data_IF_782592485208
#
_entry.id   IF_782592485208
#
_cell.length_a   1.000
_cell.length_b   1.000
_cell.length_c   1.000
_cell.angle_alpha   90.00
_cell.angle_beta   90.00
_cell.angle_gamma   90.00
#
_symmetry.space_group_name_H-M   'P 1'
#
loop_
_entity.id
_entity.type
_entity.pdbx_description
1 polymer ?
#
# COMPACT_ATOMS: atom_id res chain seq x y z
N UNK A 1 0.67 -46.68 33.15
CA UNK A 1 0.66 -46.16 31.33
C UNK A 1 0.51 -44.74 31.46
N UNK A 2 1.81 -44.59 31.28
CA UNK A 2 1.48 -42.84 30.77
C UNK A 2 1.74 -42.71 30.00
N UNK A 3 0.71 -41.91 29.09
CA UNK A 3 1.07 -41.22 27.80
C UNK A 3 2.20 -39.89 27.92
N UNK A 4 2.66 -40.21 27.38
CA UNK A 4 3.67 -39.41 27.58
C UNK A 4 3.15 -38.10 25.50
N UNK A 5 2.68 -37.00 25.48
CA UNK A 5 3.06 -36.60 24.48
C UNK A 5 3.78 -35.44 24.42
N UNK A 6 5.32 -35.49 23.81
CA UNK A 6 5.90 -34.36 23.31
C UNK A 6 5.77 -33.72 22.35
N UNK A 7 4.90 -32.64 21.81
CA UNK A 7 4.73 -32.03 20.93
C UNK A 7 6.18 -31.37 20.80
N UNK A 8 7.05 -31.93 19.41
CA UNK A 8 8.00 -31.47 18.97
C UNK A 8 8.12 -29.51 19.03
N UNK A 9 9.19 -29.16 20.19
CA UNK A 9 8.98 -27.63 19.74
C UNK A 9 10.53 -27.80 18.45
N UNK A 10 10.20 -26.00 17.27
CA UNK A 10 11.51 -26.45 16.72
C UNK A 10 12.59 -25.41 17.92
N UNK A 11 13.80 -26.47 17.28
CA UNK A 11 15.00 -25.81 18.51
C UNK A 11 15.63 -23.99 17.76
N UNK A 12 15.60 -23.37 18.57
CA UNK A 12 16.19 -21.97 17.82
C UNK A 12 15.43 -20.46 18.90
N UNK A 13 14.51 -20.20 19.70
CA UNK A 13 14.50 -19.19 20.55
C UNK A 13 14.71 -19.57 21.74
N UNK A 14 15.72 -19.17 22.52
CA UNK A 14 15.95 -18.52 23.89
C UNK A 14 14.74 -17.69 24.39
N UNK A 15 14.13 -18.26 25.11
CA UNK A 15 13.03 -17.54 25.82
C UNK A 15 13.10 -16.14 26.76
N UNK A 16 12.49 -15.23 26.45
CA UNK A 16 13.04 -13.89 26.55
C UNK A 16 13.10 -13.70 27.85
N UNK A 17 14.44 -13.45 27.97
CA UNK A 17 14.92 -13.59 29.71
C UNK A 17 14.04 -12.51 30.88
N UNK A 18 13.69 -11.65 30.22
CA UNK A 18 12.69 -10.77 30.69
C UNK A 18 11.17 -10.76 31.18
N UNK A 19 10.78 -11.65 30.55
CA UNK A 19 9.21 -11.51 30.41
C UNK A 19 8.91 -13.32 30.75
N UNK A 20 7.51 -13.71 31.72
CA UNK A 20 7.72 -14.62 32.04
C UNK A 20 6.10 -14.86 31.57
N UNK A 21 6.07 -15.96 30.91
CA UNK A 21 4.66 -16.57 29.59
C UNK A 21 3.76 -16.90 31.12
N UNK A 22 2.91 -16.56 31.20
CA UNK A 22 1.97 -16.73 33.01
C UNK A 22 0.67 -17.59 32.12
N UNK A 23 -0.17 -16.83 30.99
CA UNK A 23 -1.41 -17.71 30.40
C UNK A 23 -1.23 -17.16 29.57
N UNK A 24 -2.02 -18.16 28.53
CA UNK A 24 -1.53 -18.47 27.21
C UNK A 24 -3.62 -19.01 26.92
N UNK A 25 -4.55 -18.22 26.27
CA UNK A 25 -5.91 -18.68 25.71
C UNK A 25 -5.85 -18.31 24.57
N UNK A 26 -5.91 -19.13 23.44
CA UNK A 26 -6.57 -18.87 21.87
C UNK A 26 -7.90 -19.29 21.60
N UNK A 27 -8.80 -19.78 22.98
CA UNK A 27 -10.13 -20.15 22.59
C UNK A 27 -11.08 -18.74 22.97
N UNK A 28 -10.33 -17.91 23.87
CA UNK A 28 -11.19 -16.60 24.57
C UNK A 28 -11.98 -15.97 23.77
N UNK A 29 -12.26 -16.31 22.19
CA UNK A 29 -12.44 -15.09 21.29
C UNK A 29 -12.91 -13.81 21.44
N UNK A 30 -12.36 -12.94 22.26
CA UNK A 30 -12.15 -11.40 22.42
C UNK A 30 -11.80 -10.81 21.19
N UNK A 31 -12.72 -10.11 20.89
CA UNK A 31 -12.87 -8.95 19.63
C UNK A 31 -12.51 -7.64 20.34
N UNK A 32 -12.25 -6.62 20.54
CA UNK A 32 -11.52 -5.83 21.10
C UNK A 32 -10.55 -4.88 20.83
N UNK A 33 -10.75 -3.57 21.23
CA UNK A 33 -9.50 -2.52 20.86
C UNK A 33 -9.11 -1.93 22.19
N UNK A 34 -7.83 -1.66 22.61
CA UNK A 34 -6.84 -1.15 23.49
C UNK A 34 -7.45 -0.43 24.59
N UNK A 35 -8.53 1.03 23.61
CA UNK A 35 -9.41 2.07 24.15
C UNK A 35 -10.67 1.06 24.87
N UNK A 36 -11.09 -0.18 24.61
CA UNK A 36 -11.88 -0.94 25.04
C UNK A 36 -11.75 -2.03 26.97
N UNK A 37 -10.02 -1.33 26.94
CA UNK A 37 -9.54 -2.58 27.90
C UNK A 37 -9.45 -1.98 29.08
N UNK A 38 -9.80 -2.51 30.13
CA UNK A 38 -9.32 -1.68 31.26
C UNK A 38 -9.09 -2.39 32.89
N UNK A 39 -8.57 -2.10 33.53
CA UNK A 39 -7.96 -2.68 34.98
C UNK A 39 -8.37 -1.87 35.62
N UNK A 40 -9.57 -2.24 36.76
CA UNK A 40 -10.05 -1.72 37.93
C UNK A 40 -10.34 -2.56 39.02
N UNK A 41 -10.59 -2.00 40.39
CA UNK A 41 -11.04 -3.09 41.39
C UNK A 41 -12.60 -2.41 41.78
N UNK A 42 -13.26 -2.94 41.00
CA UNK A 42 -14.48 -2.78 41.36
C UNK A 42 -15.12 -3.31 42.01
N UNK A 43 -14.53 -4.04 43.22
CA UNK A 43 -15.31 -3.99 44.46
C UNK A 43 -14.66 -3.73 45.66
N UNK A 44 -14.17 -2.78 45.05
CA UNK A 44 -12.62 -2.25 46.63
C UNK A 44 -12.38 -3.26 47.11
N UNK A 45 -12.28 -3.93 47.15
CA UNK A 45 -11.36 -5.45 47.75
C UNK A 45 -9.97 -5.56 47.59
N UNK A 46 -9.04 -4.68 47.29
CA UNK A 46 -7.54 -4.49 47.12
C UNK A 46 -7.47 -5.07 45.74
N UNK A 47 -8.07 -5.64 44.88
CA UNK A 47 -7.83 -6.65 43.61
C UNK A 47 -8.83 -6.11 42.22
N UNK A 48 -7.34 -5.40 41.20
CA UNK A 48 -7.92 -4.95 40.31
C UNK A 48 -8.36 -6.34 38.88
N UNK A 49 -9.76 -6.16 38.69
CA UNK A 49 -10.23 -7.06 37.68
C UNK A 49 -10.07 -6.37 36.38
N UNK A 50 -10.03 -7.35 35.80
CA UNK A 50 -9.51 -6.91 34.29
C UNK A 50 -10.95 -6.87 33.61
N UNK A 51 -11.76 -5.41 32.95
CA UNK A 51 -12.63 -5.54 32.18
C UNK A 51 -12.75 -5.61 30.33
N UNK A 52 -13.56 -5.78 30.08
CA UNK A 52 -13.13 -5.64 28.66
C UNK A 52 -14.35 -5.27 27.94
N UNK A 53 -14.40 -4.68 26.92
CA UNK A 53 -15.67 -4.45 26.03
C UNK A 53 -15.48 -5.28 24.88
N UNK A 54 -16.10 -6.47 24.97
CA UNK A 54 -16.16 -7.44 23.72
C UNK A 54 -17.32 -6.87 22.49
N UNK A 55 -16.56 -6.53 21.67
CA UNK A 55 -17.41 -6.16 20.45
C UNK A 55 -18.09 -7.50 19.55
N UNK A 56 -18.00 -8.96 20.10
CA UNK A 56 -18.24 -9.65 19.00
C UNK A 56 -17.98 -9.38 17.85
N UNK A 57 -19.33 -9.29 16.48
CA UNK A 57 -18.98 -9.00 15.80
C UNK A 57 -19.58 -7.46 15.09
N UNK A 58 -19.45 -6.94 15.90
CA UNK A 58 -19.30 -5.17 15.92
C UNK A 58 -21.16 -4.98 15.90
N UNK A 59 -21.74 -5.52 15.43
CA UNK A 59 -23.49 -5.95 15.07
C UNK A 59 -24.25 -6.41 16.10
N UNK A 60 -23.83 -7.46 16.74
CA UNK A 60 -24.94 -8.06 17.48
C UNK A 60 -23.54 -8.94 18.20
N UNK A 61 -24.00 -9.46 19.58
CA UNK A 61 -23.37 -9.85 20.57
C UNK A 61 -22.18 -9.23 21.49
N UNK A 62 -22.54 -7.99 21.51
CA UNK A 62 -21.61 -7.05 22.23
C UNK A 62 -21.89 -7.58 23.55
N UNK A 63 -20.47 -7.82 24.89
CA UNK A 63 -20.68 -8.01 26.20
C UNK A 63 -19.69 -7.39 26.96
N UNK A 64 -19.74 -6.82 28.25
CA UNK A 64 -19.24 -6.45 28.76
C UNK A 64 -18.35 -7.81 29.77
N UNK A 65 -17.47 -7.92 29.49
CA UNK A 65 -16.52 -9.65 30.12
C UNK A 65 -15.75 -8.66 31.30
N UNK A 66 -16.08 -9.38 32.82
CA UNK A 66 -14.80 -9.08 33.63
C UNK A 66 -14.45 -10.01 34.11
N UNK A 67 -12.87 -10.08 34.21
CA UNK A 67 -12.36 -11.39 34.38
C UNK A 67 -11.39 -11.10 35.96
N UNK A 68 -11.26 -12.20 36.82
CA UNK A 68 -11.01 -12.12 37.55
C UNK A 68 -9.80 -13.00 37.78
N UNK A 69 -7.96 -13.04 37.94
CA UNK A 69 -7.07 -13.47 37.87
C UNK A 69 -7.37 -14.02 35.98
N UNK A 70 -7.20 -15.60 35.94
CA UNK A 70 -7.43 -16.21 34.30
C UNK A 70 -9.03 -16.32 34.29
N UNK A 71 -9.93 -16.22 34.99
CA UNK A 71 -11.36 -16.89 34.72
C UNK A 71 -12.29 -16.00 34.84
N UNK A 72 -13.04 -15.96 34.45
CA UNK A 72 -14.48 -14.89 33.65
C UNK A 72 -15.21 -14.92 34.78
N UNK A 73 -15.48 -14.01 35.26
CA UNK A 73 -15.87 -13.41 36.61
C UNK A 73 -17.77 -13.32 36.33
N UNK A 74 -17.93 -11.94 35.23
CA UNK A 74 -19.18 -11.43 34.40
C UNK A 74 -19.24 -11.34 33.10
N UNK A 75 -20.27 -11.52 32.62
CA UNK A 75 -20.38 -11.14 31.25
C UNK A 75 -21.98 -10.12 31.38
N UNK A 76 -22.04 -9.50 30.52
CA UNK A 76 -22.79 -8.68 30.88
C UNK A 76 -23.44 -8.19 29.31
N UNK A 77 -24.58 -8.17 28.89
CA UNK A 77 -24.93 -7.32 27.27
C UNK A 77 -24.60 -6.21 27.29
N UNK A 78 -24.08 -5.65 26.51
CA UNK A 78 -24.02 -4.09 25.59
C UNK A 78 -25.08 -3.84 24.81
N UNK A 79 -25.86 -2.85 24.85
CA UNK A 79 -26.66 -2.70 23.65
C UNK A 79 -25.78 -1.71 22.54
N UNK A 80 -25.27 -0.88 23.25
CA UNK A 80 -24.42 -0.19 21.84
C UNK A 80 -23.35 -0.08 21.44
N UNK A 81 -22.76 0.15 20.31
CA UNK A 81 -21.07 0.27 20.42
C UNK A 81 -20.05 0.91 21.12
N UNK A 82 -19.35 0.39 21.99
CA UNK A 82 -18.32 1.54 22.54
C UNK A 82 -17.13 2.19 22.24
N UNK A 83 -17.59 3.36 22.16
CA UNK A 83 -16.45 4.59 21.01
C UNK A 83 -15.12 5.25 22.09
N UNK A 84 -15.76 5.46 23.37
CA UNK A 84 -14.56 5.65 24.43
C UNK A 84 -15.21 7.68 24.25
N UNK A 85 -15.50 8.27 25.31
CA UNK A 85 -16.23 9.22 25.99
C UNK A 85 -16.14 10.67 25.10
N UNK A 86 -15.66 10.85 24.12
CA UNK A 86 -15.06 12.47 23.75
C UNK A 86 -15.54 12.11 22.22
N UNK A 87 -16.30 12.70 21.69
CA UNK A 87 -16.81 13.02 20.43
C UNK A 87 -15.91 13.96 19.52
N UNK A 88 -15.36 13.85 17.97
CA UNK A 88 -14.81 15.25 17.90
C UNK A 88 -15.10 14.46 16.16
N UNK A 89 -15.93 15.41 15.64
CA UNK A 89 -16.27 15.38 13.99
C UNK A 89 -16.29 16.56 13.37
N UNK A 90 -15.23 16.64 12.32
CA UNK A 90 -14.71 17.42 11.52
C UNK A 90 -13.96 18.04 12.22
N UNK A 91 -14.10 20.07 11.69
CA UNK A 91 -13.42 21.04 12.58
C UNK A 91 -13.75 21.25 14.36
N UNK A 92 -14.65 20.17 14.61
CA UNK A 92 -15.77 20.69 15.06
C UNK A 92 -15.65 19.37 17.15
N UNK A 93 -15.47 20.13 17.71
CA UNK A 93 -15.77 19.26 19.11
C UNK A 93 -17.10 19.58 19.95
N UNK A 94 -17.90 18.30 19.35
CA UNK A 94 -19.06 18.01 20.63
C UNK A 94 -18.92 17.84 21.89
N UNK A 95 -19.24 18.62 22.95
CA UNK A 95 -18.99 19.10 24.40
C UNK A 95 -20.80 18.07 25.00
N UNK A 96 -20.71 16.68 25.19
CA UNK A 96 -22.26 16.17 25.79
C UNK A 96 -21.74 16.86 27.15
N UNK A 97 -23.26 17.02 28.18
CA UNK A 97 -23.62 17.07 29.53
C UNK A 97 -24.58 16.26 29.60
N UNK A 98 -24.46 15.36 30.61
CA UNK A 98 -25.55 14.35 31.12
C UNK A 98 -25.97 14.12 29.55
N UNK A 99 -25.22 13.48 28.53
CA UNK A 99 -26.07 12.94 27.31
C UNK A 99 -26.59 14.04 26.36
N UNK A 100 -26.91 14.63 26.73
CA UNK A 100 -27.47 15.94 25.59
C UNK A 100 -26.14 17.30 25.24
N UNK A 101 -26.29 17.65 23.97
CA UNK A 101 -25.11 19.08 23.51
C UNK A 101 -25.14 19.66 24.43
N UNK A 102 -23.82 20.23 24.89
CA UNK A 102 -23.55 20.84 26.04
C UNK A 102 -22.65 22.41 25.46
N UNK A 103 -21.90 21.60 24.22
CA UNK A 103 -20.64 22.70 23.83
C UNK A 103 -20.95 22.13 22.70
N UNK A 104 -20.58 23.01 21.47
CA UNK A 104 -19.93 22.84 19.99
C UNK A 104 -18.54 24.07 20.21
N UNK A 105 -17.78 23.21 20.03
CA UNK A 105 -16.37 23.78 20.00
C UNK A 105 -15.64 23.94 18.10
N UNK A 106 -15.37 25.38 18.11
CA UNK A 106 -15.37 24.87 16.53
C UNK A 106 -13.71 25.61 16.38
N UNK A 107 -12.69 24.81 15.65
CA UNK A 107 -11.74 25.03 16.28
C UNK A 107 -11.19 26.39 15.11
N UNK A 108 -10.36 27.26 15.24
CA UNK A 108 -9.83 28.60 15.21
C UNK A 108 -9.82 28.16 13.83
N UNK A 109 -10.80 28.82 12.64
CA UNK A 109 -10.21 29.08 11.08
C UNK A 109 -9.00 29.47 10.82
N UNK A 110 -7.97 28.46 10.55
CA UNK A 110 -6.79 28.89 9.62
C UNK A 110 -7.41 29.74 8.32
N UNK A 111 -7.69 30.94 7.93
CA UNK A 111 -7.59 31.29 7.21
C UNK A 111 -7.20 30.66 5.53
N UNK A 112 -8.09 30.30 4.90
CA UNK A 112 -7.79 29.44 3.95
C UNK A 112 -7.12 30.16 3.01
N UNK A 113 -5.95 29.66 2.53
CA UNK A 113 -4.65 30.03 1.79
C UNK A 113 -5.93 30.67 0.42
N UNK A 114 -5.09 31.74 0.00
CA UNK A 114 -6.67 31.86 -1.27
C UNK A 114 -5.70 31.30 -2.94
N UNK A 115 -4.72 30.58 -2.30
CA UNK A 115 -4.23 29.92 -3.66
C UNK A 115 -4.76 28.62 -3.38
N UNK A 116 -5.39 27.75 -1.71
CA UNK A 116 -5.76 26.20 -1.93
C UNK A 116 -7.45 27.00 -2.13
N UNK A 117 -7.97 27.76 -2.05
CA UNK A 117 -9.51 28.43 -2.28
C UNK A 117 -9.83 28.42 -3.58
N UNK A 118 -8.67 28.99 -4.20
CA UNK A 118 -8.90 29.19 -5.62
C UNK A 118 -8.16 27.59 -6.70
N UNK A 119 -7.91 26.63 -6.22
CA UNK A 119 -7.42 25.12 -6.65
C UNK A 119 -9.05 24.01 -6.09
N UNK A 120 -9.58 24.37 -5.24
CA UNK A 120 -10.85 24.01 -4.78
C UNK A 120 -11.63 24.40 -5.65
N UNK A 121 -11.88 25.78 -6.45
CA UNK A 121 -12.65 26.42 -7.33
C UNK A 121 -12.49 25.73 -8.49
N UNK A 122 -11.53 25.63 -9.07
CA UNK A 122 -10.99 25.30 -10.34
C UNK A 122 -11.34 23.54 -10.04
N UNK A 123 -11.23 22.87 -8.86
CA UNK A 123 -11.78 21.58 -9.10
C UNK A 123 -13.84 21.71 -9.06
N UNK A 124 -14.09 22.48 -8.52
CA UNK A 124 -15.37 22.66 -8.30
C UNK A 124 -15.97 23.04 -10.12
N UNK A 125 -15.31 23.84 -10.70
CA UNK A 125 -15.44 24.08 -12.18
C UNK A 125 -15.59 22.84 -13.12
N UNK A 126 -14.96 21.56 -12.86
CA UNK A 126 -14.07 20.84 -13.36
C UNK A 126 -12.58 20.62 -14.24
N UNK A 127 -12.36 21.88 -13.65
CA UNK A 127 -10.96 22.13 -14.56
C UNK A 127 -9.97 21.15 -14.14
N UNK A 128 -10.38 20.61 -12.94
CA UNK A 128 -9.13 19.85 -12.30
C UNK A 128 -9.49 18.55 -12.15
N UNK A 129 -9.00 17.37 -11.87
CA UNK A 129 -9.43 15.90 -11.52
C UNK A 129 -8.64 15.48 -10.27
N UNK A 130 -9.38 14.77 -9.39
CA UNK A 130 -9.42 14.25 -7.99
C UNK A 130 -8.15 13.91 -7.98
N UNK A 131 -7.46 13.43 -8.42
CA UNK A 131 -5.67 13.11 -8.47
C UNK A 131 -5.08 13.81 -8.70
N UNK A 132 -5.08 15.25 -9.58
CA UNK A 132 -4.20 16.46 -9.70
C UNK A 132 -4.56 17.26 -8.70
N UNK A 133 -5.56 16.93 -8.18
CA UNK A 133 -5.92 18.01 -6.91
C UNK A 133 -4.95 17.91 -5.67
N UNK A 134 -5.23 16.47 -5.39
CA UNK A 134 -4.65 16.06 -4.29
C UNK A 134 -2.54 16.20 -4.87
N UNK A 135 -2.12 15.86 -5.56
CA UNK A 135 -0.51 16.35 -6.03
C UNK A 135 0.01 17.85 -5.33
N UNK A 136 -1.16 18.64 -6.17
CA UNK A 136 -1.06 19.83 -5.92
C UNK A 136 -1.28 20.31 -4.60
N UNK A 137 -2.25 19.72 -3.64
CA UNK A 137 -2.55 20.37 -1.99
C UNK A 137 -1.24 19.50 -1.66
N UNK A 138 -0.81 18.61 -1.73
CA UNK A 138 0.33 17.92 -1.26
C UNK A 138 1.78 18.48 -1.29
N UNK A 139 1.89 18.71 -3.01
CA UNK A 139 2.93 20.00 -3.08
C UNK A 139 3.06 21.42 -1.91
N UNK A 140 1.54 22.14 -2.47
CA UNK A 140 1.87 23.23 -1.44
C UNK A 140 2.25 22.75 0.20
N UNK A 141 1.22 21.78 0.70
CA UNK A 141 1.70 21.11 1.85
C UNK A 141 3.22 21.17 2.22
N UNK A 142 4.14 20.51 1.13
CA UNK A 142 5.83 20.81 1.31
C UNK A 142 5.87 21.67 1.43
N UNK A 143 5.59 22.70 0.58
CA UNK A 143 6.19 24.13 0.59
C UNK A 143 5.70 25.25 1.52
N UNK A 144 5.18 24.54 2.55
CA UNK A 144 4.59 25.15 3.98
C UNK A 144 3.31 25.76 4.17
N UNK A 145 2.70 25.95 3.29
CA UNK A 145 1.84 26.65 2.93
C UNK A 145 0.30 25.77 4.36
N UNK A 146 0.07 26.82 5.13
CA UNK A 146 -0.86 25.86 6.04
C UNK A 146 -2.44 25.87 5.26
N UNK A 147 -2.59 25.00 5.51
CA UNK A 147 -3.86 24.15 4.75
C UNK A 147 -4.90 24.03 5.74
N UNK A 148 -6.10 24.27 4.96
CA UNK A 148 -7.45 23.32 6.24
C UNK A 148 -6.83 22.20 6.81
N UNK A 149 -7.41 22.16 8.62
CA UNK A 149 -6.65 21.21 8.54
C UNK A 149 -7.92 20.15 9.34
N UNK A 150 -7.81 18.75 9.45
CA UNK A 150 -8.67 18.33 10.82
C UNK A 150 -8.34 17.61 11.59
N UNK A 151 -9.36 17.29 12.40
CA UNK A 151 -9.05 16.50 14.04
C UNK A 151 -8.84 15.08 13.46
N UNK A 152 -7.96 14.58 13.84
CA UNK A 152 -7.62 12.84 13.30
C UNK A 152 -7.64 12.55 14.86
N UNK A 153 -7.18 12.59 16.08
CA UNK A 153 -7.03 12.03 17.32
C UNK A 153 -7.38 13.03 18.33
N UNK A 154 -8.46 12.25 19.48
CA UNK A 154 -8.48 13.33 20.57
C UNK A 154 -7.92 12.46 22.00
N UNK A 155 -7.47 13.37 23.13
CA UNK A 155 -6.95 12.49 24.14
C UNK A 155 -6.72 13.67 25.15
N UNK A 156 -6.52 13.16 26.22
CA UNK A 156 -6.84 13.94 27.27
C UNK A 156 -5.60 14.00 28.27
N UNK A 157 -4.81 15.04 29.02
CA UNK A 157 -3.42 15.35 29.63
C UNK A 157 -3.70 16.07 30.78
N UNK A 158 -3.23 15.50 31.71
CA UNK A 158 -3.52 16.15 33.08
C UNK A 158 -2.58 17.44 33.06
N UNK A 159 -3.05 18.81 33.79
CA UNK A 159 -3.03 20.00 33.67
C UNK A 159 -1.94 19.95 34.61
N UNK A 160 -2.10 19.84 36.22
CA UNK A 160 -1.20 20.15 37.25
C UNK A 160 -0.78 19.06 37.78
N UNK A 161 -1.58 17.85 38.10
CA UNK A 161 -1.30 16.93 39.39
C UNK A 161 -1.04 15.85 38.75
N UNK A 162 -0.83 14.44 38.79
CA UNK A 162 -0.64 13.48 38.69
C UNK A 162 -2.43 12.37 39.61
N UNK A 163 -2.74 12.69 40.44
CA UNK A 163 -3.85 12.87 40.76
C UNK A 163 -5.36 12.55 40.09
N UNK A 164 -6.24 11.57 40.37
CA UNK A 164 -7.18 11.15 39.80
C UNK A 164 -8.17 12.41 39.53
N UNK A 165 -8.34 13.27 40.17
CA UNK A 165 -9.36 14.33 40.75
C UNK A 165 -8.50 15.66 39.94
N UNK A 166 -7.51 15.62 39.20
CA UNK A 166 -6.79 16.50 38.61
C UNK A 166 -7.07 16.94 37.26
N UNK A 167 -7.33 18.55 37.01
CA UNK A 167 -8.24 19.17 35.69
C UNK A 167 -7.41 18.64 34.53
N UNK A 168 -7.70 17.96 33.47
CA UNK A 168 -7.48 17.40 32.69
C UNK A 168 -7.76 18.61 31.06
N UNK A 169 -6.37 18.72 30.35
CA UNK A 169 -6.70 19.26 29.32
C UNK A 169 -6.94 18.79 28.10
N UNK A 170 -7.50 19.07 27.09
CA UNK A 170 -7.77 18.07 25.76
C UNK A 170 -6.79 18.08 25.11
N UNK A 171 -5.91 17.31 24.35
CA UNK A 171 -4.86 17.13 23.80
C UNK A 171 -5.57 16.55 22.12
N UNK A 172 -5.17 17.35 21.15
CA UNK A 172 -6.02 17.23 19.63
C UNK A 172 -4.84 17.27 18.85
N UNK A 173 -4.72 15.52 18.28
CA UNK A 173 -4.12 15.53 17.04
C UNK A 173 -4.34 15.95 15.64
N UNK A 174 -3.82 16.49 14.61
CA UNK A 174 -4.59 16.98 13.58
C UNK A 174 -3.72 16.51 12.09
N UNK A 175 -4.55 16.71 11.28
CA UNK A 175 -3.66 15.56 10.09
C UNK A 175 -2.83 16.90 9.43
N UNK A 176 -2.36 17.81 9.76
CA UNK A 176 -1.42 18.30 9.43
C UNK A 176 -0.05 17.91 10.50
N UNK A 177 -0.28 17.18 11.68
CA UNK A 177 1.03 16.37 11.89
C UNK A 177 1.07 17.59 13.12
N UNK A 178 0.30 18.47 13.40
CA UNK A 178 0.18 19.53 14.70
C UNK A 178 -0.63 18.57 15.97
N UNK A 179 0.21 18.88 17.07
CA UNK A 179 -0.58 18.30 18.45
C UNK A 179 -0.77 19.80 19.00
N UNK A 180 -2.25 19.88 19.32
CA UNK A 180 -2.30 20.92 20.12
C UNK A 180 -2.88 20.99 21.52
N UNK A 181 -2.94 21.18 22.83
CA UNK A 181 -2.96 21.33 23.76
C UNK A 181 -4.06 22.75 24.31
N UNK A 182 -5.37 21.86 24.87
CA UNK A 182 -6.30 23.12 24.93
C UNK A 182 -6.21 22.90 26.30
N UNK A 183 -7.16 24.75 26.87
CA UNK A 183 -7.45 24.78 28.43
C UNK A 183 -8.79 23.86 28.38
N UNK A 184 -8.82 23.37 29.76
CA UNK A 184 -10.40 23.02 29.73
C UNK A 184 -11.17 23.77 29.99
N UNK A 185 -11.35 25.09 30.22
CA UNK A 185 -11.68 26.05 30.73
C UNK A 185 -12.57 26.98 29.75
N UNK A 186 -11.34 27.68 29.17
CA UNK A 186 -11.11 28.52 28.22
C UNK A 186 -11.36 27.91 26.83
N UNK A 187 -11.08 26.81 26.83
CA UNK A 187 -10.01 25.89 25.28
C UNK A 187 -9.58 26.72 24.36
N UNK A 188 -8.53 27.34 25.14
CA UNK A 188 -7.20 27.90 23.94
C UNK A 188 -6.86 27.49 24.44
N UNK A 189 -5.29 27.91 23.11
CA UNK A 189 -4.30 26.64 22.46
C UNK A 189 -3.17 26.82 24.01
N UNK A 190 -3.01 25.94 24.83
CA UNK A 190 -2.02 26.16 25.55
C UNK A 190 -0.19 26.26 25.14
N UNK A 191 -0.50 24.78 24.19
CA UNK A 191 0.76 24.53 24.07
C UNK A 191 1.23 23.89 22.46
N UNK A 192 1.85 24.56 21.54
CA UNK A 192 2.00 23.65 20.45
C UNK A 192 3.00 22.71 20.08
N UNK A 193 2.94 21.57 19.87
CA UNK A 193 3.60 20.63 19.79
C UNK A 193 4.50 20.85 18.36
N UNK A 194 5.65 20.66 18.82
CA UNK A 194 6.98 20.51 17.79
C UNK A 194 7.26 18.67 17.56
N UNK A 195 7.39 18.49 16.28
CA UNK A 195 8.02 16.98 15.69
C UNK A 195 9.31 17.38 16.49
N UNK A 196 9.65 16.06 17.51
CA UNK A 196 10.71 15.61 18.20
C UNK A 196 11.87 14.78 17.63
N UNK A 197 11.10 13.40 17.47
CA UNK A 197 11.31 12.77 16.19
C UNK A 197 10.48 12.06 15.76
N UNK A 198 11.09 10.93 14.77
CA UNK A 198 10.37 9.89 14.28
C UNK A 198 11.05 8.22 13.84
N UNK A 199 10.07 7.43 13.94
CA UNK A 199 10.73 6.39 13.96
C UNK A 199 10.09 5.24 13.06
N UNK A 200 11.17 4.99 12.37
CA UNK A 200 10.29 3.92 11.18
C UNK A 200 10.28 2.22 11.59
N UNK A 201 8.79 2.35 11.73
CA UNK A 201 8.49 0.83 11.64
C UNK A 201 8.36 -0.29 10.78
N UNK A 202 9.32 -1.48 10.80
CA UNK A 202 9.49 -2.75 9.65
C UNK A 202 8.15 -3.48 9.42
N UNK A 203 6.92 -2.68 9.83
CA UNK A 203 5.55 -3.42 9.77
C UNK A 203 4.45 -2.67 10.35
N UNK A 204 3.47 -2.79 9.81
CA UNK A 204 1.71 -2.06 9.97
C UNK A 204 1.36 -1.75 11.52
N UNK A 205 1.89 -0.79 12.43
CA UNK A 205 0.86 -0.29 13.59
C UNK A 205 -0.44 -1.11 13.91
N UNK A 206 -0.61 -1.50 14.62
CA UNK A 206 -2.12 -2.28 15.05
C UNK A 206 -2.64 -1.51 16.41
N UNK A 207 -1.59 -1.40 17.10
CA UNK A 207 -2.17 -0.74 18.94
C UNK A 207 -0.93 -0.39 19.03
N UNK A 208 -0.69 0.79 20.46
CA UNK A 208 -0.21 1.85 20.87
C UNK A 208 -0.90 1.43 22.86
N UNK A 209 0.06 1.15 23.64
CA UNK A 209 -0.12 1.35 24.69
C UNK A 209 0.63 1.91 25.57
N UNK A 210 0.82 2.79 26.97
CA UNK A 210 1.60 3.01 27.40
C UNK A 210 2.08 2.22 28.65
N UNK A 211 3.78 2.15 28.79
CA UNK A 211 4.13 0.92 29.60
C UNK A 211 4.56 2.18 31.16
N UNK A 212 3.50 2.22 31.97
CA UNK A 212 4.26 2.73 33.26
C UNK A 212 4.37 1.70 34.36
N UNK A 213 6.37 1.99 34.86
CA UNK A 213 6.17 1.25 35.75
C UNK A 213 7.27 1.29 36.92
N UNK A 214 6.03 1.96 37.97
CA UNK A 214 6.75 3.32 38.77
C UNK A 214 7.50 2.53 39.63
N UNK A 215 7.87 1.20 40.21
CA UNK A 215 8.90 0.98 40.90
C UNK A 215 10.39 0.53 40.44
N UNK A 216 10.46 0.44 38.65
CA UNK A 216 11.59 1.17 38.36
C UNK A 216 11.99 2.67 37.59
N UNK A 217 10.80 3.55 37.51
CA UNK A 217 10.76 4.68 36.86
C UNK A 217 10.75 4.47 35.17
N UNK A 218 10.12 3.24 34.73
CA UNK A 218 10.29 3.24 33.18
C UNK A 218 8.75 3.38 32.70
N UNK A 219 8.99 4.62 31.64
CA UNK A 219 8.04 5.40 31.03
C UNK A 219 8.35 4.98 29.80
N UNK A 220 7.46 3.94 29.27
CA UNK A 220 7.56 3.38 27.71
C UNK A 220 6.33 3.44 26.59
N UNK A 221 6.69 3.38 25.36
CA UNK A 221 5.30 3.09 24.80
C UNK A 221 5.81 1.87 24.05
N UNK A 222 4.78 0.88 24.47
CA UNK A 222 4.58 -0.46 23.75
C UNK A 222 3.40 0.04 21.96
N UNK A 223 4.63 -0.81 20.98
CA UNK A 223 4.15 -0.50 19.85
C UNK A 223 3.81 -1.82 19.25
N UNK A 224 2.27 -2.93 19.14
CA UNK A 224 2.00 -3.60 18.21
C UNK A 224 2.53 -3.58 16.96
N UNK A 225 2.77 -4.77 16.20
CA UNK A 225 2.78 -4.54 14.65
C UNK A 225 2.22 -5.81 14.15
N UNK A 226 1.80 -5.65 12.82
CA UNK A 226 1.47 -6.81 11.98
C UNK A 226 2.48 -8.19 11.95
N UNK A 227 3.46 -8.10 12.33
CA UNK A 227 5.11 -8.92 12.12
C UNK A 227 4.76 -10.31 13.38
N UNK A 228 3.68 -9.70 14.21
CA UNK A 228 3.54 -10.60 15.43
C UNK A 228 4.72 -10.18 16.59
N UNK A 229 5.33 -9.12 16.04
CA UNK A 229 6.19 -8.20 17.05
C UNK A 229 5.29 -7.12 18.08
N UNK A 230 5.77 -6.84 19.46
CA UNK A 230 5.70 -6.22 20.01
C UNK A 230 7.14 -5.20 20.66
N UNK A 231 7.37 -3.90 20.09
CA UNK A 231 8.43 -3.28 20.26
C UNK A 231 8.31 -2.48 21.39
N UNK A 232 8.86 -2.20 22.39
CA UNK A 232 8.82 -1.28 23.25
C UNK A 232 10.18 -0.55 23.01
N UNK A 233 9.08 1.10 23.33
CA UNK A 233 10.27 2.10 22.75
C UNK A 233 10.24 2.87 24.39
N UNK A 234 11.75 3.53 24.67
CA UNK A 234 12.12 4.46 25.76
C UNK A 234 12.39 5.73 25.20
N UNK A 235 11.15 6.76 24.94
CA UNK A 235 11.97 7.89 24.22
C UNK A 235 11.90 7.28 22.31
N UNK A 236 13.10 7.63 21.88
CA UNK A 236 13.36 7.12 20.92
C UNK A 236 14.18 5.57 21.03
N UNK A 237 14.61 5.36 22.05
CA UNK A 237 15.38 3.71 21.86
C UNK A 237 14.78 2.92 21.94
N UNK A 238 14.86 1.83 21.12
CA UNK A 238 14.22 0.61 21.43
C UNK A 238 14.46 -0.40 22.60
N UNK A 239 13.98 -0.75 23.56
CA UNK A 239 14.14 -1.39 24.87
C UNK A 239 13.90 -2.53 24.68
N UNK A 240 13.22 -3.28 24.43
CA UNK A 240 13.25 -4.48 24.22
C UNK A 240 11.61 -5.14 22.87
N UNK A 241 12.06 -6.12 22.63
CA UNK A 241 11.03 -7.27 21.84
C UNK A 241 10.52 -7.75 22.16
N UNK A 242 9.17 -8.41 22.05
CA UNK A 242 8.22 -8.98 22.12
C UNK A 242 7.82 -10.25 21.55
N UNK A 243 7.88 -11.08 20.88
CA UNK A 243 7.52 -11.56 19.64
C UNK A 243 5.74 -12.77 20.02
N UNK A 244 5.24 -12.26 19.65
CA UNK A 244 3.80 -13.06 19.75
C UNK A 244 3.53 -14.18 19.11
N UNK A 245 2.50 -15.28 19.38
CA UNK A 245 1.93 -16.00 18.00
C UNK A 245 1.08 -15.64 17.07
N UNK A 246 0.50 -14.85 17.75
CA UNK A 246 -0.60 -13.59 16.84
C UNK A 246 -0.10 -12.61 16.68
N UNK A 247 -1.40 -11.81 16.11
CA UNK A 247 -1.18 -10.02 15.98
C UNK A 247 -1.66 -9.87 16.95
N UNK A 248 -1.07 -8.99 17.46
CA UNK A 248 -1.81 -8.59 18.62
C UNK A 248 -2.71 -7.17 18.23
N UNK A 249 -4.22 -6.74 19.00
CA UNK A 249 -5.22 -6.21 18.46
C UNK A 249 -5.67 -4.94 19.83
N UNK A 250 -5.50 -5.91 20.59
CA UNK A 250 -5.65 -5.29 22.09
C UNK A 250 -4.46 -5.27 23.49
N UNK A 251 -4.17 -4.16 23.72
CA UNK A 251 -2.94 -4.55 24.92
C UNK A 251 -3.00 -3.68 25.86
N UNK A 252 -3.12 -3.88 27.26
CA UNK A 252 -3.27 -2.92 28.52
C UNK A 252 -1.89 -3.47 29.32
N UNK A 253 -0.97 -2.57 30.01
CA UNK A 253 -0.18 -2.78 30.90
C UNK A 253 -0.48 -2.50 32.19
N UNK A 254 -0.64 -3.55 33.07
CA UNK A 254 -1.15 -3.62 34.69
C UNK A 254 -0.96 -5.28 35.45
N UNK A 255 -1.78 -5.05 36.02
CA UNK A 255 -2.13 -6.11 37.10
C UNK A 255 -3.66 -6.44 36.43
N UNK A 256 -4.30 -7.85 35.56
CA UNK A 256 -4.86 -8.51 35.16
C UNK A 256 -4.47 -8.86 33.69
N UNK A 257 -5.37 -10.02 32.96
CA UNK A 257 -4.68 -11.01 31.87
C UNK A 257 -5.74 -11.61 30.79
N UNK A 258 -5.21 -12.14 29.91
CA UNK A 258 -5.76 -13.05 29.16
C UNK A 258 -4.58 -14.05 28.21
N UNK A 259 -3.27 -13.02 27.54
CA UNK A 259 -2.16 -13.78 27.36
C UNK A 259 -1.71 -12.61 28.62
N UNK A 260 -0.82 -12.93 29.33
CA UNK A 260 -0.20 -12.66 30.34
C UNK A 260 1.04 -12.55 30.56
N UNK A 261 1.74 -11.94 30.31
CA UNK A 261 3.20 -11.88 30.25
C UNK A 261 4.17 -11.19 31.43
N UNK A 262 3.88 -11.88 32.61
CA UNK A 262 4.56 -11.37 33.63
C UNK A 262 6.11 -10.36 33.63
N UNK A 263 6.18 -9.47 33.43
CA UNK A 263 7.68 -8.70 33.81
C UNK A 263 8.11 -8.79 35.02
N UNK A 264 9.81 -9.82 34.75
CA UNK A 264 10.50 -9.76 36.18
C UNK A 264 10.51 -9.04 36.74
N UNK A 265 10.41 -8.60 38.43
CA UNK A 265 11.30 -7.96 39.47
C UNK A 265 13.19 -7.88 38.98
N UNK A 266 13.36 -8.66 38.33
CA UNK A 266 14.93 -8.63 38.18
C UNK A 266 15.42 -8.45 36.56
N UNK A 267 14.40 -7.64 35.89
CA UNK A 267 14.62 -7.33 34.34
C UNK A 267 15.07 -6.16 34.22
N UNK A 268 16.21 -5.54 33.98
CA UNK A 268 17.16 -4.87 33.02
C UNK A 268 16.44 -4.68 31.96
N UNK A 269 16.49 -3.35 31.34
CA UNK A 269 16.05 -2.69 30.24
C UNK A 269 17.35 -1.94 29.73
N UNK A 270 18.08 -1.93 28.72
CA UNK A 270 18.85 -1.60 28.26
C UNK A 270 18.42 -0.65 26.68
N UNK A 271 18.79 0.83 26.24
CA UNK A 271 18.60 1.70 25.24
C UNK A 271 19.77 1.12 24.20
N UNK A 272 18.93 0.84 23.17
CA UNK A 272 19.05 0.27 21.69
C UNK A 272 19.13 1.81 21.12
N UNK A 273 20.14 2.19 20.50
CA UNK A 273 19.98 3.06 19.30
C UNK A 273 20.11 2.52 18.56
N UNK A 274 18.39 3.01 17.27
CA UNK A 274 18.10 2.44 16.23
C UNK A 274 18.93 3.19 15.09
N UNK A 275 19.75 4.12 15.61
CA UNK A 275 20.96 4.63 14.12
C UNK A 275 21.65 4.36 14.31
N UNK A 276 21.30 3.12 13.54
CA UNK A 276 22.82 2.09 13.08
C UNK A 276 23.22 2.89 12.26
N UNK A 277 24.92 2.52 12.39
CA UNK A 277 25.70 3.01 11.81
C UNK A 277 25.69 2.76 10.29
N UNK A 278 26.75 3.41 9.36
CA UNK A 278 26.41 3.51 7.77
C UNK A 278 25.96 1.97 7.54
N UNK A 279 25.31 1.59 6.38
CA UNK A 279 24.72 0.46 6.12
C UNK A 279 25.63 -0.86 5.79
N UNK A 280 25.41 -1.75 6.43
CA UNK A 280 26.03 -2.76 6.35
C UNK A 280 26.66 -3.07 4.98
N UNK A 281 25.87 -2.67 3.96
CA UNK A 281 26.46 -3.32 2.68
C UNK A 281 27.76 -1.95 1.98
N UNK A 282 28.12 -1.75 2.96
CA UNK A 282 29.32 -0.55 2.74
C UNK A 282 30.69 -1.35 3.43
N UNK A 283 30.52 -2.31 4.04
CA UNK A 283 31.72 -2.95 3.88
C UNK A 283 31.81 -4.30 3.82
N UNK A 284 30.88 -4.53 2.38
CA UNK A 284 30.14 -5.85 1.16
C UNK A 284 31.71 -5.77 0.36
N UNK A 285 32.86 -6.16 0.60
CA UNK A 285 33.67 -6.47 -0.30
C UNK A 285 33.24 -6.49 -1.86
N UNK A 286 33.01 -5.53 -2.67
CA UNK A 286 32.61 -5.74 -3.89
C UNK A 286 33.16 -7.17 -4.76
N UNK A 287 32.67 -7.72 -5.13
CA UNK A 287 32.95 -9.11 -6.22
C UNK A 287 33.28 -8.39 -7.37
N UNK A 288 33.99 -8.40 -7.80
CA UNK A 288 35.31 -7.65 -8.99
C UNK A 288 35.61 -8.82 -9.26
N UNK A 289 35.69 -9.86 -10.78
CA UNK A 289 35.95 -10.62 -10.88
C UNK A 289 37.26 -10.60 -11.40
N UNK A 290 38.32 -11.39 -10.82
CA UNK A 290 39.75 -10.66 -11.60
C UNK A 290 39.94 -11.27 -12.85
N UNK A 291 40.77 -10.35 -13.36
CA UNK A 291 41.44 -10.77 -14.76
C UNK A 291 42.31 -11.62 -14.73
N UNK A 292 42.48 -12.31 -15.61
CA UNK A 292 42.80 -14.17 -15.66
C UNK A 292 44.39 -13.39 -16.68
N UNK A 293 45.43 -14.64 -16.75
CA UNK A 293 46.18 -14.08 -17.23
C UNK A 293 45.89 -14.43 -18.86
N UNK A 294 44.85 -15.11 -19.21
CA UNK A 294 44.34 -15.04 -20.71
C UNK A 294 43.60 -14.09 -20.79
N UNK A 295 42.85 -13.26 -20.34
CA UNK A 295 42.42 -11.64 -20.57
C UNK A 295 43.86 -10.91 -20.80
N UNK A 296 45.23 -10.83 -20.23
CA UNK A 296 46.03 -10.02 -20.43
C UNK A 296 46.64 -10.28 -21.70
N UNK A 297 46.39 -11.79 -21.81
CA UNK A 297 47.23 -11.65 -22.94
C UNK A 297 46.26 -11.89 -24.48
N UNK A 298 44.89 -11.94 -24.89
CA UNK A 298 44.29 -11.50 -25.55
C UNK A 298 44.32 -9.94 -25.77
N UNK A 299 44.91 -8.89 -24.69
CA UNK A 299 44.76 -7.71 -25.00
C UNK A 299 45.82 -7.13 -24.94
N UNK A 300 46.97 -8.33 -25.17
CA UNK A 300 48.23 -7.53 -26.04
C UNK A 300 48.28 -8.32 -27.86
N UNK A 301 47.48 -9.35 -28.13
CA UNK A 301 47.06 -9.96 -29.11
C UNK A 301 46.24 -8.67 -30.13
N UNK A 302 45.50 -8.34 -29.16
CA UNK A 302 44.45 -7.17 -29.79
C UNK A 302 45.03 -5.82 -30.19
N UNK A 303 45.81 -5.41 -29.40
CA UNK A 303 47.32 -4.10 -29.16
C UNK A 303 47.66 -4.23 -30.81
N UNK A 304 48.77 -5.64 -30.71
CA UNK A 304 49.43 -5.84 -31.71
C UNK A 304 48.69 -5.68 -32.93
N UNK A 305 47.65 -6.78 -33.21
CA UNK A 305 46.92 -7.28 -34.47
C UNK A 305 45.69 -6.37 -34.77
N UNK A 306 45.41 -5.18 -34.12
CA UNK A 306 43.55 -4.85 -34.14
C UNK A 306 43.10 -4.06 -35.50
N UNK A 307 44.36 -3.74 -36.75
CA UNK A 307 44.03 -3.32 -37.78
C UNK A 307 43.70 -4.16 -38.60
N UNK A 308 44.21 -5.88 -38.42
CA UNK A 308 43.36 -6.88 -39.13
C UNK A 308 42.16 -7.56 -38.74
N UNK A 309 41.81 -7.35 -37.25
CA UNK A 309 40.87 -7.72 -36.64
C UNK A 309 39.38 -6.90 -36.96
N UNK A 310 40.11 -5.40 -36.97
CA UNK A 310 38.95 -4.63 -37.50
C UNK A 310 38.81 -4.76 -38.90
N UNK A 311 39.48 -5.08 -39.80
CA UNK A 311 39.48 -5.56 -41.29
C UNK A 311 38.83 -6.46 -41.54
N UNK A 312 38.55 -7.81 -40.92
CA UNK A 312 38.19 -9.09 -41.00
C UNK A 312 36.42 -8.85 -40.56
N UNK A 313 36.57 -8.26 -39.30
CA UNK A 313 35.36 -7.95 -38.65
C UNK A 313 34.43 -7.09 -39.66
N UNK A 314 34.83 -5.88 -40.39
CA UNK A 314 34.14 -5.37 -41.40
C UNK A 314 33.62 -5.95 -42.11
N UNK A 315 33.85 -6.91 -42.72
CA UNK A 315 34.35 -7.50 -44.11
C UNK A 315 33.36 -9.14 -44.07
N UNK A 316 33.19 -9.61 -42.43
CA UNK A 316 31.99 -10.48 -41.88
C UNK A 316 31.07 -9.72 -41.43
N UNK A 317 30.80 -8.41 -41.23
CA UNK A 317 29.89 -7.89 -41.09
C UNK A 317 28.91 -7.39 -42.05
N UNK A 318 29.53 -6.74 -43.09
CA UNK A 318 28.99 -6.69 -44.17
C UNK A 318 28.67 -8.20 -44.98
N UNK A 319 29.14 -8.88 -44.84
CA UNK A 319 28.56 -10.86 -45.46
C UNK A 319 27.49 -11.46 -44.16
N UNK A 320 27.10 -10.72 -43.20
CA UNK A 320 25.96 -10.83 -42.63
C UNK A 320 24.76 -10.06 -43.06
N UNK A 321 25.41 -8.63 -43.04
CA UNK A 321 24.22 -7.76 -43.85
C UNK A 321 23.40 -8.22 -44.91
N UNK A 322 24.82 -8.51 -45.99
CA UNK A 322 23.91 -9.00 -47.33
C UNK A 322 23.14 -10.37 -46.82
N UNK A 323 23.82 -11.23 -46.12
CA UNK A 323 22.88 -12.76 -45.95
C UNK A 323 21.40 -12.18 -45.27
N UNK A 324 21.34 -11.54 -44.63
CA UNK A 324 20.10 -10.75 -43.78
C UNK A 324 19.37 -10.34 -44.64
N UNK A 325 19.97 -9.95 -45.08
CA UNK A 325 19.27 -8.61 -46.77
C UNK A 325 18.66 -9.91 -47.37
N UNK A 326 19.40 -10.39 -47.77
CA UNK A 326 19.12 -12.25 -48.78
C UNK A 326 17.96 -13.08 -47.72
N UNK A 327 18.12 -13.39 -47.11
CA UNK A 327 17.21 -13.77 -46.06
C UNK A 327 15.90 -13.43 -45.73
N UNK A 328 15.90 -11.76 -45.77
CA UNK A 328 14.82 -11.02 -45.48
C UNK A 328 13.79 -10.94 -46.51
N UNK A 329 14.85 -10.68 -48.18
CA UNK A 329 14.38 -10.97 -49.69
C UNK A 329 13.51 -12.06 -49.33
N UNK A 330 14.26 -12.87 -48.85
CA UNK A 330 13.35 -14.26 -49.11
C UNK A 330 12.55 -15.10 -47.73
N UNK A 331 12.41 -14.59 -47.15
CA UNK A 331 11.33 -14.31 -46.31
C UNK A 331 9.87 -13.44 -46.06
N UNK A 332 9.00 -13.81 -46.10
CA UNK A 332 7.66 -14.66 -45.72
C UNK A 332 7.03 -15.11 -46.64
N UNK A 333 6.24 -16.24 -46.73
CA UNK A 333 5.76 -17.32 -47.72
C UNK A 333 4.19 -17.24 -47.69
N UNK A 334 3.46 -17.65 -48.36
CA UNK A 334 2.56 -17.27 -49.62
C UNK A 334 1.31 -16.82 -48.36
N UNK A 335 1.21 -16.95 -46.96
CA UNK A 335 0.27 -16.70 -46.18
C UNK A 335 0.94 -14.95 -45.46
N UNK A 336 -0.32 -14.36 -45.78
CA UNK A 336 0.04 -12.91 -44.65
C UNK A 336 -1.17 -12.88 -43.43
N UNK A 337 -0.40 -12.62 -42.33
CA UNK A 337 -1.47 -12.33 -41.08
C UNK A 337 -1.65 -10.71 -41.58
N UNK A 338 -3.20 -10.54 -41.63
CA UNK A 338 -3.26 -9.24 -42.08
C UNK A 338 -4.23 -8.65 -40.26
N UNK A 339 -4.02 -7.74 -39.68
CA UNK A 339 -4.59 -7.25 -38.58
C UNK A 339 -5.02 -5.94 -38.68
N UNK A 340 -5.90 -5.40 -38.45
CA UNK A 340 -7.00 -3.83 -38.55
C UNK A 340 -7.38 -3.74 -37.13
N UNK A 341 -6.51 -2.94 -36.40
CA UNK A 341 -7.00 -1.86 -35.65
C UNK A 341 -7.95 -0.86 -35.64
N UNK A 342 -9.11 -1.03 -34.93
CA UNK A 342 -10.15 0.18 -35.14
C UNK A 342 -10.59 0.40 -33.69
N UNK A 343 -10.28 2.09 -33.32
CA UNK A 343 -10.46 2.36 -31.88
C UNK A 343 -11.42 3.59 -31.81
N UNK A 344 -12.79 3.31 -31.38
CA UNK A 344 -13.53 4.29 -31.38
C UNK A 344 -12.99 5.69 -30.16
N UNK A 345 -12.58 6.77 -31.20
CA UNK A 345 -12.65 8.11 -30.41
C UNK A 345 -13.17 9.12 -29.50
N UNK A 346 -14.53 8.75 -29.77
CA UNK A 346 -15.70 9.65 -29.37
C UNK A 346 -15.76 9.58 -27.60
N UNK A 347 -16.02 10.26 -27.15
CA UNK A 347 -16.29 10.33 -25.63
C UNK A 347 -17.17 9.91 -24.81
N UNK A 348 -18.65 9.56 -25.36
CA UNK A 348 -19.42 8.53 -24.71
C UNK A 348 -20.66 7.77 -26.21
N UNK A 349 -20.30 8.00 -26.72
CA UNK A 349 -21.18 7.33 -28.12
C UNK A 349 -20.27 5.96 -28.56
N UNK A 350 -21.20 4.96 -28.50
CA UNK A 350 -20.45 3.66 -28.97
C UNK A 350 -20.69 3.37 -30.23
N UNK A 351 -19.71 2.82 -31.31
CA UNK A 351 -19.94 3.20 -32.50
C UNK A 351 -20.60 1.20 -32.53
N UNK A 352 -22.02 1.35 -33.48
CA UNK A 352 -22.72 0.00 -33.41
C UNK A 352 -22.66 -0.32 -34.97
N UNK A 353 -23.51 -1.35 -35.39
CA UNK A 353 -23.26 -1.78 -36.59
C UNK A 353 -22.44 -1.71 -38.12
N UNK A 354 -21.24 -1.72 -37.47
CA UNK A 354 -19.93 -2.09 -38.20
C UNK A 354 -19.71 -2.87 -38.32
N UNK A 355 -19.30 -2.97 -40.20
CA UNK A 355 -18.39 -4.22 -40.79
C UNK A 355 -17.00 -3.42 -41.54
N UNK A 356 -16.13 -4.90 -42.04
CA UNK A 356 -14.92 -4.00 -42.52
C UNK A 356 -15.03 -5.28 -43.78
N UNK A 357 -14.85 -4.75 -45.03
CA UNK A 357 -14.42 -5.08 -45.99
C UNK A 357 -13.32 -4.89 -46.79
N UNK A 358 -13.03 -5.71 -47.93
CA UNK A 358 -11.81 -5.60 -48.45
C UNK A 358 -12.09 -5.77 -50.26
N UNK A 359 -11.23 -4.54 -50.57
CA UNK A 359 -11.02 -4.39 -51.70
C UNK A 359 -9.65 -5.02 -52.63
N UNK A 360 -9.28 -5.96 -53.14
CA UNK A 360 -8.08 -6.74 -53.74
C UNK A 360 -8.32 -7.32 -55.00
N UNK A 361 -7.34 -7.32 -55.98
CA UNK A 361 -7.51 -8.29 -57.10
C UNK A 361 -7.34 -9.76 -56.55
N UNK A 362 -8.50 -10.55 -56.93
CA UNK A 362 -8.76 -11.39 -56.99
C UNK A 362 -8.40 -13.04 -57.24
N UNK A 363 -7.31 -12.28 -58.50
CA UNK A 363 -5.91 -13.29 -59.05
C UNK A 363 -4.80 -13.20 -58.52
N UNK A 364 -4.31 -12.12 -57.66
CA UNK A 364 -3.34 -12.01 -56.77
C UNK A 364 -3.79 -12.56 -55.34
N UNK A 365 -4.70 -12.28 -54.50
CA UNK A 365 -4.68 -12.50 -53.29
C UNK A 365 -6.02 -13.56 -53.20
N UNK A 366 -6.16 -14.31 -52.28
CA UNK A 366 -7.12 -15.03 -51.52
C UNK A 366 -7.01 -14.60 -50.21
N UNK A 367 -8.52 -14.28 -49.32
CA UNK A 367 -8.55 -13.87 -48.09
C UNK A 367 -9.41 -14.66 -47.38
N UNK A 368 -8.98 -15.17 -46.44
CA UNK A 368 -10.09 -16.19 -45.69
C UNK A 368 -11.42 -15.32 -45.26
N UNK A 369 -11.05 -14.71 -44.65
CA UNK A 369 -12.75 -13.67 -44.34
C UNK A 369 -12.47 -12.38 -44.92
N UNK A 370 -13.53 -12.21 -46.20
CA UNK A 370 -13.73 -10.57 -46.95
C UNK A 370 -14.69 -9.52 -46.26
N UNK A 371 -15.70 -10.58 -45.31
CA UNK A 371 -16.07 -9.51 -44.55
C UNK A 371 -15.85 -9.98 -43.00
N UNK A 372 -15.80 -9.23 -42.07
CA UNK A 372 -15.64 -9.04 -40.90
C UNK A 372 -16.72 -8.16 -39.99
N UNK A 373 -17.54 -9.07 -39.43
CA UNK A 373 -18.84 -8.00 -38.42
C UNK A 373 -18.16 -7.49 -37.07
N UNK A 374 -17.75 -6.02 -36.94
CA UNK A 374 -17.30 -5.47 -35.41
C UNK A 374 -18.17 -5.64 -35.17
N UNK A 375 -17.89 -5.95 -33.33
CA UNK A 375 -18.91 -5.38 -32.28
C UNK A 375 -18.78 -4.11 -31.92
N UNK A 376 -20.05 -4.17 -31.19
CA UNK A 376 -20.14 -2.47 -30.27
C UNK A 376 -18.37 -1.90 -29.89
N UNK A 377 -18.35 -1.01 -30.90
CA UNK A 377 -16.86 -0.09 -30.25
C UNK A 377 -17.06 0.83 -28.99
N UNK A 378 -17.03 0.08 -27.98
CA UNK A 378 -16.83 0.97 -26.25
C UNK A 378 -15.95 2.55 -26.91
N UNK A 379 -16.37 3.52 -26.51
CA UNK A 379 -15.12 4.92 -26.47
C UNK A 379 -13.73 4.18 -25.48
N UNK A 380 -12.89 4.69 -26.24
CA UNK A 380 -11.48 4.61 -26.11
C UNK A 380 -10.71 3.31 -26.10
N UNK A 381 -11.30 1.78 -26.34
CA UNK A 381 -10.45 0.90 -26.23
C UNK A 381 -10.43 0.53 -28.25
N UNK A 382 -9.00 0.03 -28.00
CA UNK A 382 -8.73 -0.74 -29.27
C UNK A 382 -8.91 -2.05 -29.61
N UNK A 383 -9.32 -2.04 -30.53
CA UNK A 383 -9.87 -3.40 -31.06
C UNK A 383 -9.14 -4.12 -32.28
N UNK A 384 -8.73 -5.18 -32.38
CA UNK A 384 -8.01 -5.99 -33.64
C UNK A 384 -8.65 -7.14 -33.94
N UNK A 385 -9.03 -6.94 -35.51
CA UNK A 385 -9.40 -8.00 -36.34
C UNK A 385 -8.62 -8.39 -36.84
N UNK A 386 -8.22 -10.30 -37.27
CA UNK A 386 -7.57 -10.61 -38.02
C UNK A 386 -8.24 -11.19 -38.79
N UNK A 387 -7.22 -11.46 -40.47
CA UNK A 387 -7.24 -12.24 -41.01
C UNK A 387 -6.48 -12.97 -41.63
N UNK A 388 -6.52 -13.85 -42.95
CA UNK A 388 -5.47 -14.42 -43.25
C UNK A 388 -5.58 -14.10 -44.83
N UNK A 389 -4.24 -13.51 -45.79
CA UNK A 389 -4.36 -13.25 -46.80
C UNK A 389 -2.94 -14.36 -47.47
N UNK A 390 -3.82 -15.12 -48.37
CA UNK A 390 -2.85 -15.81 -49.19
C UNK A 390 -2.68 -15.26 -50.64
N UNK A 391 -1.00 -14.90 -51.24
CA UNK A 391 -0.69 -14.74 -52.22
C UNK A 391 -0.68 -15.77 -53.08
N UNK A 392 -1.77 -15.83 -54.11
CA UNK A 392 -1.90 -17.01 -54.89
C UNK A 392 -0.93 -16.81 -56.75
N UNK A 393 0.11 -15.69 -56.62
CA UNK A 393 0.86 -15.49 -57.55
C UNK A 393 2.13 -16.17 -57.49
N UNK A 394 2.91 -16.86 -58.48
CA UNK A 394 4.03 -17.35 -57.89
C UNK A 394 5.25 -16.34 -59.29
N UNK A 395 4.62 -15.18 -59.45
CA UNK A 395 5.09 -14.23 -60.48
C UNK A 395 5.68 -13.28 -59.99
N UNK A 396 5.85 -13.54 -57.96
CA UNK A 396 5.99 -12.39 -57.27
C UNK A 396 6.08 -10.65 -57.32
N UNK A 397 4.76 -10.64 -57.98
CA UNK A 397 3.68 -9.61 -58.29
C UNK A 397 3.45 -9.26 -57.03
N UNK A 398 3.01 -8.33 -56.38
CA UNK A 398 2.62 -7.44 -55.11
C UNK A 398 1.71 -6.22 -55.80
N UNK A 399 0.14 -6.03 -55.24
CA UNK A 399 -0.80 -4.66 -55.23
C UNK A 399 -1.15 -4.72 -53.96
N UNK A 400 -2.16 -3.60 -54.33
CA UNK A 400 -2.53 -3.04 -52.83
C UNK A 400 -4.23 -3.55 -52.18
N UNK A 401 -4.13 -3.89 -51.24
CA UNK A 401 -5.26 -3.94 -50.67
C UNK A 401 -6.27 -2.97 -50.21
N UNK A 402 -7.56 -2.68 -50.17
CA UNK A 402 -7.95 -1.32 -49.67
C UNK A 402 -8.89 -2.24 -48.28
N UNK A 403 -9.29 -1.42 -47.46
CA UNK A 403 -9.91 -1.81 -46.42
C UNK A 403 -10.66 -1.02 -45.76
N UNK A 404 -11.87 -1.27 -46.27
CA UNK A 404 -13.10 -0.55 -46.14
C UNK A 404 -14.03 -0.60 -44.53
N UNK A 405 -14.28 0.66 -43.67
CA UNK A 405 -15.51 0.33 -42.43
C UNK A 405 -16.73 0.98 -43.21
N UNK A 406 -17.84 -0.15 -43.11
CA UNK A 406 -18.58 0.27 -43.52
C UNK A 406 -19.83 0.66 -41.99
N UNK A 407 -20.73 1.10 -42.34
CA UNK A 407 -22.06 1.30 -41.09
C UNK A 407 -23.03 0.41 -42.11
N UNK A 408 -24.24 -0.19 -41.55
CA UNK A 408 -25.47 -1.07 -42.01
C UNK A 408 -26.40 0.04 -42.52
N UNK A 409 -26.72 -0.04 -43.52
CA UNK A 409 -27.25 0.79 -44.48
C UNK A 409 -26.76 1.58 -44.96
N UNK A 410 -25.66 2.21 -45.13
CA UNK A 410 -25.05 2.87 -45.40
C UNK A 410 -23.73 2.27 -46.64
N UNK A 411 -23.92 2.44 -48.13
CA UNK A 411 -22.80 2.32 -49.23
C UNK A 411 -21.64 3.19 -49.38
N UNK A 412 -21.44 4.24 -48.36
CA UNK A 412 -19.97 4.90 -48.11
C UNK A 412 -19.30 4.42 -47.30
N UNK A 413 -18.22 4.16 -47.46
CA UNK A 413 -16.98 3.96 -46.27
C UNK A 413 -17.17 4.57 -45.14
N UNK A 414 -16.73 5.08 -44.49
CA UNK A 414 -17.00 5.59 -42.87
C UNK A 414 -15.11 6.16 -43.06
N UNK A 415 -14.19 5.10 -43.24
CA UNK A 415 -12.53 5.04 -43.27
C UNK A 415 -12.11 4.15 -44.26
N UNK A 416 -11.57 4.56 -44.94
CA UNK A 416 -10.42 3.49 -45.88
C UNK A 416 -9.31 3.80 -45.47
N UNK A 417 -8.88 2.29 -45.51
CA UNK A 417 -6.88 2.34 -45.23
C UNK A 417 -6.68 1.45 -46.57
N UNK A 418 -5.12 1.57 -46.68
CA UNK A 418 -4.63 1.33 -48.19
C UNK A 418 -3.50 0.29 -47.54
N UNK A 419 -3.24 -0.75 -48.05
CA UNK A 419 -2.34 -1.67 -47.66
C UNK A 419 -1.41 -2.03 -48.65
N UNK A 420 0.12 -2.01 -48.71
CA UNK A 420 1.10 -2.33 -49.90
C UNK A 420 1.22 -3.59 -49.22
N UNK A 421 0.41 -4.70 -50.42
CA UNK A 421 0.97 -5.77 -49.58
C UNK A 421 2.54 -6.24 -50.13
N UNK A 422 3.53 -7.14 -49.48
CA UNK A 422 5.17 -7.07 -49.45
C UNK A 422 4.57 -8.26 -50.81
N UNK A 423 5.91 -8.30 -51.09
CA UNK A 423 6.01 -9.91 -52.76
C UNK A 423 6.00 -10.88 -51.43
N UNK A 424 5.19 -12.20 -52.33
CA UNK A 424 5.56 -13.47 -52.11
C UNK A 424 6.60 -14.09 -52.40
N UNK A 425 7.21 -14.53 -51.72
CA UNK A 425 7.62 -16.41 -52.18
C UNK A 425 6.88 -17.21 -52.42
N UNK A 426 7.19 -18.10 -53.67
CA UNK A 426 6.88 -19.73 -53.84
C UNK A 426 8.03 -20.35 -53.18
N UNK A 427 7.51 -21.44 -51.93
CA UNK A 427 9.02 -22.40 -52.02
C UNK A 427 8.97 -23.36 -53.52
N UNK A 428 10.85 -22.57 -54.23
CA UNK A 428 10.83 -23.57 -55.05
C UNK A 428 11.01 -24.78 -54.30
N UNK A 429 9.99 -25.53 -54.45
CA UNK A 429 10.14 -27.04 -53.79
C UNK A 429 11.21 -27.99 -55.01
N UNK A 430 12.74 -28.05 -54.44
CA UNK A 430 14.03 -28.70 -55.25
C UNK A 430 13.59 -30.03 -55.20
#
# INVERSE_FOLDING_TARGET
MSYNDRTHQPKGVKGNEKWLNAHYDPVASLYTFTQCITLSDINADGENKLVIADLGTGSYDMKLKVYKGTSLMTENTIIDLPTAVAVASGPYIYVYKNLRPYFKFTLPTLDVNPQEEELWNQYTMGSVNSSILREMLDDMRVNGVPLTTVITCLDTLKKCMSEEDAISCLVLGTESKQVYVLDPEAFTVLSTGKRLWSIKMPASIQTLETLDHQQKGLKAVMVALTNNEIRIYKEKFLVDIIITEDVVTGMRFGHGGLIIKILKRTAKFEEKDMIGGPPASQNQKLNVPKKTQLFVDQTLRERENAVSIHRQFQHDLYRIRLNTARNYVQGIGPVFKLTVNLQNTSLSVPSMDLFITFQFDTKLYALRKTLIKVPMLVPGLNYAFETFVECLSDKGISDMIKVFVLKKHRSIPIITAVINMPVSETMVIV
#
